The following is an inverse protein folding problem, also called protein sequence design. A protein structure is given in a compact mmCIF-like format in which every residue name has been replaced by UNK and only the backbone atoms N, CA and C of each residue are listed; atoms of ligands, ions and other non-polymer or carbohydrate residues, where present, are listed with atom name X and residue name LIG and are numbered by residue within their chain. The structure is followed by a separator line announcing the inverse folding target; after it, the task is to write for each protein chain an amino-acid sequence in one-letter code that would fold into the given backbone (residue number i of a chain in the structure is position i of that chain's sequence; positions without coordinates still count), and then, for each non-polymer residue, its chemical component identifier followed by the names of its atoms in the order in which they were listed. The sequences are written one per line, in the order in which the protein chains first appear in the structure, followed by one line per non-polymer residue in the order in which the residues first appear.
data_IF_813617275962
#
_entry.id   IF_813617275962
#
_cell.length_a   1.000
_cell.length_b   1.000
_cell.length_c   1.000
_cell.angle_alpha   90.00
_cell.angle_beta   90.00
_cell.angle_gamma   90.00
#
_symmetry.space_group_name_H-M   'P 1'
#
loop_
_entity.id
_entity.type
_entity.pdbx_description
1 polymer ?
#
# COMPACT_ATOMS: atom_id res chain seq x y z
N UNK A 1 22.18 20.10 -2.39
CA UNK A 1 20.94 20.59 -2.00
C UNK A 1 20.10 21.17 -3.12
N UNK A 2 19.06 20.79 -3.42
CA UNK A 2 18.72 21.63 -4.91
C UNK A 2 17.26 21.44 -5.26
N UNK A 3 16.52 21.14 -3.97
CA UNK A 3 14.95 21.28 -3.37
C UNK A 3 14.24 22.29 -3.62
N UNK A 4 14.67 23.40 -3.56
CA UNK A 4 13.95 24.93 -3.90
C UNK A 4 13.94 25.84 -4.97
N UNK A 5 14.31 24.84 -5.92
CA UNK A 5 14.09 26.17 -7.08
C UNK A 5 12.52 25.98 -7.97
N UNK A 6 12.06 24.64 -7.83
CA UNK A 6 11.17 24.38 -8.95
C UNK A 6 9.63 24.91 -8.38
N UNK A 7 9.56 24.95 -6.63
CA UNK A 7 8.55 25.06 -6.13
C UNK A 7 8.43 26.46 -6.09
N UNK A 8 9.46 27.41 -6.35
CA UNK A 8 9.46 29.18 -6.03
C UNK A 8 9.12 29.82 -7.48
N UNK A 9 8.59 28.70 -8.47
CA UNK A 9 7.78 29.40 -9.84
C UNK A 9 6.63 29.95 -9.11
N UNK A 10 6.24 30.05 -10.31
CA UNK A 10 4.44 30.59 -10.31
C UNK A 10 3.83 29.26 -10.49
N UNK A 11 2.62 29.45 -9.90
CA UNK A 11 1.49 28.02 -10.05
C UNK A 11 1.36 27.37 -11.12
N UNK A 12 1.50 28.16 -12.39
CA UNK A 12 1.07 27.57 -13.55
C UNK A 12 2.51 27.09 -14.21
N UNK A 13 3.41 27.59 -14.05
CA UNK A 13 4.49 26.48 -14.26
C UNK A 13 4.69 25.29 -14.20
N UNK A 14 4.64 25.50 -12.62
CA UNK A 14 4.81 24.36 -11.60
C UNK A 14 3.89 23.17 -12.13
N UNK A 15 2.55 23.38 -12.43
CA UNK A 15 1.58 22.81 -12.82
C UNK A 15 1.85 21.88 -14.10
N UNK A 16 2.65 23.04 -15.28
CA UNK A 16 3.00 22.31 -16.68
C UNK A 16 3.98 21.58 -16.31
N UNK A 17 5.20 21.57 -15.47
CA UNK A 17 6.10 20.65 -15.47
C UNK A 17 5.95 19.69 -14.91
N UNK A 18 4.65 19.33 -13.47
CA UNK A 18 3.63 18.36 -13.24
C UNK A 18 3.10 17.45 -14.56
N UNK A 19 2.24 18.33 -15.27
CA UNK A 19 1.87 17.39 -16.44
C UNK A 19 2.64 16.66 -17.67
N UNK A 20 3.82 17.67 -17.54
CA UNK A 20 4.61 16.50 -18.22
C UNK A 20 5.85 15.35 -17.12
N UNK A 21 5.43 15.62 -16.42
CA UNK A 21 5.82 14.00 -15.68
C UNK A 21 4.97 12.74 -15.53
N UNK A 22 5.93 11.77 -15.65
CA UNK A 22 5.03 10.37 -15.31
C UNK A 22 4.32 10.41 -13.69
N UNK A 23 3.80 8.91 -13.98
CA UNK A 23 2.89 8.56 -12.57
C UNK A 23 4.22 8.45 -11.51
N UNK A 24 5.38 7.79 -11.91
CA UNK A 24 6.30 7.59 -11.27
C UNK A 24 6.99 8.98 -10.17
N UNK A 25 7.27 10.12 -11.43
CA UNK A 25 7.97 10.90 -10.75
C UNK A 25 7.08 11.87 -10.55
N UNK A 26 5.60 12.07 -10.66
CA UNK A 26 4.81 12.82 -9.44
C UNK A 26 4.35 12.16 -8.57
N UNK A 27 4.85 10.85 -8.41
CA UNK A 27 4.59 10.27 -7.03
C UNK A 27 5.52 10.94 -6.03
N UNK A 28 7.12 10.69 -6.76
CA UNK A 28 8.22 11.24 -6.08
C UNK A 28 7.80 12.20 -6.23
N UNK A 29 7.71 13.25 -6.39
CA UNK A 29 7.53 14.54 -6.52
C UNK A 29 6.91 14.81 -5.09
N UNK A 30 5.64 14.21 -4.99
CA UNK A 30 4.91 14.21 -3.88
C UNK A 30 5.29 13.81 -2.38
N UNK A 31 5.83 13.05 -2.44
CA UNK A 31 7.01 12.72 -1.10
C UNK A 31 7.79 13.57 -0.48
N UNK A 32 8.46 14.41 -1.41
CA UNK A 32 9.38 15.31 -1.02
C UNK A 32 9.14 16.26 -0.07
N UNK A 33 7.61 16.95 -0.03
CA UNK A 33 7.40 17.87 1.07
C UNK A 33 5.93 18.14 1.17
N UNK A 34 4.83 18.52 1.93
CA UNK A 34 3.79 19.28 2.00
C UNK A 34 3.90 19.78 0.56
N UNK A 35 4.22 21.36 0.32
CA UNK A 35 4.67 21.99 -0.96
C UNK A 35 4.27 21.32 -2.54
N UNK A 36 4.75 20.42 -2.22
CA UNK A 36 5.09 19.71 -3.41
C UNK A 36 4.04 18.45 -3.49
N UNK A 37 3.62 17.83 -2.33
CA UNK A 37 2.27 17.00 -2.37
C UNK A 37 0.98 17.67 -2.99
N UNK A 38 1.15 18.75 -2.73
CA UNK A 38 0.10 20.13 -2.97
C UNK A 38 -0.12 20.02 -4.38
N UNK A 39 0.95 20.88 -4.37
CA UNK A 39 1.25 21.38 -5.93
C UNK A 39 0.94 19.95 -6.98
N UNK A 40 1.38 18.96 -6.74
CA UNK A 40 0.89 17.52 -7.46
C UNK A 40 -0.48 17.35 -7.43
N UNK A 41 -1.21 17.29 -6.28
CA UNK A 41 -2.56 16.98 -5.99
C UNK A 41 -3.51 18.29 -6.85
N UNK A 42 -2.99 19.50 -6.84
CA UNK A 42 -4.29 20.09 -8.20
C UNK A 42 -4.13 19.81 -9.29
N UNK A 43 -2.51 19.34 -9.61
CA UNK A 43 -3.22 18.48 -11.15
C UNK A 43 -3.96 17.35 -11.40
N UNK A 44 -4.48 16.88 -10.39
CA UNK A 44 -5.65 16.13 -9.99
C UNK A 44 -5.23 14.60 -10.87
N UNK A 45 -3.91 14.58 -10.63
CA UNK A 45 -3.59 13.06 -11.19
C UNK A 45 -4.41 11.82 -11.11
N UNK A 46 -4.52 11.02 -11.91
CA UNK A 46 -5.22 9.43 -12.21
C UNK A 46 -4.21 8.59 -11.73
N UNK A 47 -4.67 7.45 -11.05
CA UNK A 47 -4.10 5.93 -11.54
C UNK A 47 -5.26 5.15 -11.42
N UNK A 48 -4.40 4.35 -12.33
CA UNK A 48 -5.47 2.84 -12.72
C UNK A 48 -5.95 1.96 -11.51
N UNK A 49 -4.84 1.67 -10.58
CA UNK A 49 -4.71 0.67 -9.59
C UNK A 49 -3.78 0.99 -8.78
N UNK A 50 -4.35 0.90 -7.48
CA UNK A 50 -3.77 0.89 -5.77
C UNK A 50 -3.29 -0.51 -5.04
N UNK A 51 -2.11 -1.02 -5.46
CA UNK A 51 -2.12 -2.21 -4.52
C UNK A 51 -1.34 -1.88 -3.88
N UNK A 52 -1.83 -3.03 -2.13
CA UNK A 52 -0.84 -2.60 -0.70
C UNK A 52 -1.44 -4.17 -0.17
N UNK A 53 0.50 -4.61 0.09
CA UNK A 53 0.63 -6.06 0.43
C UNK A 53 0.91 -5.71 1.58
N UNK A 54 0.84 -6.24 2.73
CA UNK A 54 0.92 -6.43 4.26
C UNK A 54 1.00 -7.23 4.87
N UNK A 55 1.38 -7.80 6.48
CA UNK A 55 1.80 -9.06 6.67
C UNK A 55 2.91 -9.99 6.39
N UNK A 56 4.06 -9.56 5.43
CA UNK A 56 4.81 -9.68 4.96
C UNK A 56 6.03 -9.56 5.74
N UNK A 57 7.47 -10.47 5.26
CA UNK A 57 8.52 -9.60 6.20
C UNK A 57 9.21 -8.82 5.07
N UNK A 58 8.39 -8.50 3.70
CA UNK A 58 8.82 -7.30 2.85
C UNK A 58 6.92 -7.00 2.35
N UNK A 59 7.19 -5.73 2.87
CA UNK A 59 5.84 -5.18 2.92
C UNK A 59 5.57 -4.29 1.25
N UNK A 60 4.53 -4.13 0.67
CA UNK A 60 4.90 -2.92 -0.65
C UNK A 60 3.39 -2.65 -1.06
N UNK A 61 3.53 -1.22 -1.86
CA UNK A 61 2.95 -0.41 -1.98
C UNK A 61 3.25 -0.10 -3.68
N UNK A 62 1.99 -0.48 -4.27
CA UNK A 62 2.29 -0.75 -5.68
C UNK A 62 1.63 0.76 -6.26
N UNK A 63 1.37 1.18 -7.41
CA UNK A 63 0.26 1.99 -8.22
C UNK A 63 1.02 1.94 -9.81
N UNK A 64 -0.44 1.73 -10.73
CA UNK A 64 0.40 1.54 -11.85
C UNK A 64 -0.97 2.64 -12.71
N UNK A 65 -0.58 3.15 -14.27
CA UNK A 65 -1.07 3.97 -14.42
C UNK A 65 -0.70 3.91 -16.06
N UNK A 66 -1.67 3.74 -16.86
CA UNK A 66 -0.90 3.61 -18.55
C UNK A 66 0.15 3.04 -18.50
N UNK A 67 0.44 2.12 -18.37
CA UNK A 67 1.72 0.83 -18.31
C UNK A 67 3.43 1.40 -17.60
N UNK A 68 3.02 2.36 -16.47
CA UNK A 68 3.97 2.78 -15.71
C UNK A 68 3.67 2.10 -14.16
N UNK A 69 4.49 1.74 -13.81
CA UNK A 69 4.77 0.97 -12.54
C UNK A 69 5.57 1.56 -11.61
N UNK A 70 5.05 2.41 -10.51
CA UNK A 70 5.88 3.14 -9.18
C UNK A 70 5.35 1.35 -8.26
N UNK A 71 6.68 0.79 -7.54
CA UNK A 71 6.75 -0.09 -6.86
C UNK A 71 7.59 0.82 -5.48
N UNK A 72 6.76 0.27 -4.55
CA UNK A 72 7.88 1.15 -3.36
C UNK A 72 7.72 -0.36 -1.89
N UNK A 73 8.73 -0.85 -1.91
CA UNK A 73 8.74 -2.17 -1.18
C UNK A 73 9.75 -2.06 -0.05
N UNK A 74 9.50 -2.09 1.22
CA UNK A 74 9.48 -1.97 2.95
C UNK A 74 10.56 -3.25 3.29
N UNK A 75 11.59 -3.73 3.59
CA UNK A 75 12.24 -4.67 4.24
C UNK A 75 12.78 -4.23 5.50
N UNK A 76 12.64 -5.31 6.65
CA UNK A 76 13.18 -5.20 7.59
C UNK A 76 15.12 -5.47 7.61
N UNK A 77 15.11 -6.28 6.99
CA UNK A 77 16.93 -6.83 6.64
C UNK A 77 16.69 -5.24 4.89
N UNK A 78 17.75 -4.52 5.56
CA UNK A 78 18.56 -3.39 4.61
C UNK A 78 19.33 -4.61 3.46
N UNK A 79 19.56 -6.03 3.80
CA UNK A 79 19.53 -6.63 2.39
C UNK A 79 18.83 -6.35 1.22
N UNK A 80 18.67 -5.85 0.42
CA UNK A 80 17.85 -5.98 -1.02
C UNK A 80 18.18 -7.24 -1.65
N UNK A 81 16.86 -8.39 -1.69
CA UNK A 81 17.42 -9.31 -2.82
C UNK A 81 16.32 -8.40 -3.78
N UNK A 82 17.73 -8.25 -5.24
CA UNK A 82 17.50 -7.89 -6.45
C UNK A 82 16.83 -8.99 -7.26
N UNK A 83 16.08 -9.72 -7.22
CA UNK A 83 15.96 -10.08 -8.66
C UNK A 83 14.78 -9.31 -9.99
N UNK A 84 15.40 -8.47 -10.87
CA UNK A 84 14.85 -8.10 -11.80
C UNK A 84 14.19 -6.28 -11.38
N UNK A 85 15.17 -5.31 -10.93
CA UNK A 85 15.26 -3.94 -11.94
C UNK A 85 16.41 -3.29 -11.43
N UNK A 86 17.36 -3.26 -12.00
CA UNK A 86 18.90 -1.99 -11.30
C UNK A 86 18.58 -0.70 -10.98
N UNK A 87 17.69 -0.29 -11.75
CA UNK A 87 16.88 1.23 -11.53
C UNK A 87 16.14 1.62 -10.33
N UNK A 88 15.35 0.54 -10.24
CA UNK A 88 14.43 0.65 -9.03
C UNK A 88 14.82 0.95 -7.48
N UNK A 89 15.73 0.07 -7.37
CA UNK A 89 16.27 -0.39 -5.84
C UNK A 89 17.05 0.99 -5.41
N UNK A 90 17.69 1.72 -6.10
CA UNK A 90 18.29 3.00 -6.10
C UNK A 90 17.64 4.59 -5.31
N UNK A 91 16.21 4.31 -5.69
CA UNK A 91 15.66 5.24 -5.50
C UNK A 91 14.16 5.48 -4.40
N UNK A 92 14.17 4.03 -3.68
CA UNK A 92 13.35 4.08 -2.55
C UNK A 92 14.02 4.60 -1.15
N UNK A 93 14.96 5.19 -1.52
CA UNK A 93 15.84 5.66 -0.30
C UNK A 93 15.26 7.13 -0.30
N UNK A 94 14.74 7.75 -0.57
CA UNK A 94 14.05 8.89 -0.25
C UNK A 94 12.97 8.89 0.61
N UNK A 95 12.93 8.64 1.16
CA UNK A 95 11.90 8.48 3.03
C UNK A 95 13.38 8.57 3.52
N UNK A 96 13.81 10.20 3.84
CA UNK A 96 14.58 9.53 4.59
C UNK A 96 14.37 9.51 6.21
N UNK A 97 14.90 8.50 6.68
CA UNK A 97 14.78 7.75 8.22
C UNK A 97 14.60 8.86 9.10
N UNK A 98 14.86 9.84 8.67
CA UNK A 98 15.25 11.57 10.11
C UNK A 98 14.05 12.01 10.04
N UNK A 99 12.76 11.54 9.78
CA UNK A 99 11.42 12.00 10.05
C UNK A 99 10.50 10.42 10.70
N UNK A 100 11.31 9.80 10.66
CA UNK A 100 10.54 8.32 11.22
C UNK A 100 11.43 8.46 12.89
N UNK A 101 10.68 9.03 13.58
CA UNK A 101 10.77 9.14 15.05
C UNK A 101 11.16 7.53 15.47
N UNK A 102 11.66 7.09 16.49
CA UNK A 102 12.36 6.30 16.74
C UNK A 102 11.23 4.97 17.66
N UNK A 103 10.21 4.86 17.28
CA UNK A 103 9.46 4.17 17.85
C UNK A 103 8.75 3.02 17.15
N UNK A 104 9.18 1.88 17.10
CA UNK A 104 9.09 0.46 16.21
C UNK A 104 8.79 0.56 14.88
N UNK A 105 9.27 -0.20 14.26
CA UNK A 105 9.71 -0.01 12.59
C UNK A 105 9.11 -1.26 11.90
N UNK A 106 6.67 -0.69 12.76
CA UNK A 106 6.07 -1.26 11.71
C UNK A 106 5.64 -0.95 10.46
N UNK A 107 6.60 -2.18 9.86
CA UNK A 107 6.63 -1.56 8.22
C UNK A 107 5.17 -1.76 7.61
N UNK A 108 4.05 -2.35 8.34
CA UNK A 108 2.66 -2.12 7.88
C UNK A 108 2.02 -1.31 7.70
N UNK A 109 2.38 -0.78 9.01
CA UNK A 109 2.00 1.23 9.39
C UNK A 109 2.52 1.77 8.12
N UNK A 110 3.76 1.69 7.54
CA UNK A 110 4.46 2.61 6.85
C UNK A 110 3.93 2.28 5.49
N UNK A 111 3.51 1.33 4.97
CA UNK A 111 3.04 1.34 3.71
C UNK A 111 1.59 1.66 3.69
N UNK A 112 0.83 1.47 4.93
CA UNK A 112 -0.91 1.98 4.84
C UNK A 112 -0.60 3.59 4.71
N UNK A 113 0.42 4.61 5.33
CA UNK A 113 0.25 5.49 5.61
C UNK A 113 0.96 5.98 4.14
N UNK A 114 1.97 5.15 3.28
CA UNK A 114 2.25 5.72 1.58
C UNK A 114 1.04 5.87 1.21
N UNK A 115 0.38 4.35 1.36
CA UNK A 115 -0.87 3.97 0.36
C UNK A 115 -2.07 4.88 0.30
N UNK A 116 -2.28 5.70 1.85
CA UNK A 116 -2.89 6.28 1.93
C UNK A 116 -2.54 7.95 1.47
N UNK A 117 -1.34 8.66 1.87
CA UNK A 117 -0.87 9.45 0.87
C UNK A 117 -0.98 9.42 -0.26
N UNK A 118 -0.63 8.56 -1.33
CA UNK A 118 -1.00 7.93 -2.58
C UNK A 118 -2.36 8.03 -3.15
N UNK A 119 -3.21 7.79 -2.48
CA UNK A 119 -4.87 7.76 -2.65
C UNK A 119 -5.09 9.40 -2.25
N UNK A 120 -4.90 10.19 -1.69
CA UNK A 120 -5.05 11.31 -1.62
C UNK A 120 -4.62 12.10 -2.74
N UNK A 121 -3.11 12.09 -3.27
CA UNK A 121 -2.87 12.72 -4.55
C UNK A 121 -3.45 12.04 -5.60
N UNK A 122 -3.64 10.79 -5.91
CA UNK A 122 -3.63 9.99 -7.09
C UNK A 122 -5.11 10.07 -7.29
N UNK A 123 -5.89 9.67 -6.51
CA UNK A 123 -7.44 9.24 -7.07
C UNK A 123 -7.55 8.05 -7.47
N UNK A 124 -7.02 6.65 -7.59
CA UNK A 124 -6.88 5.76 -8.28
C UNK A 124 -8.01 4.91 -8.45
N UNK A 125 -8.06 4.57 -9.34
CA UNK A 125 -10.15 3.94 -9.93
C UNK A 125 -10.22 2.36 -8.82
N UNK A 126 -9.14 1.92 -8.97
CA UNK A 126 -8.61 0.90 -7.97
C UNK A 126 -7.85 1.12 -7.05
N UNK A 127 -8.36 0.00 -5.91
CA UNK A 127 -7.55 0.31 -4.85
C UNK A 127 -7.76 -0.96 -4.06
N UNK A 128 -6.56 -2.40 -4.11
CA UNK A 128 -6.52 -3.48 -3.77
C UNK A 128 -5.43 -4.18 -2.75
N UNK A 129 -6.08 -4.80 -1.44
CA UNK A 129 -5.24 -5.59 -0.43
C UNK A 129 -5.15 -6.52 -0.69
N UNK A 130 -3.82 -6.99 -0.12
CA UNK A 130 -3.07 -8.56 -0.12
C UNK A 130 -2.78 -8.78 1.48
N UNK A 131 -3.13 -9.17 1.97
CA UNK A 131 -2.92 -9.31 3.48
C UNK A 131 -2.60 -11.31 3.63
N UNK A 132 -1.03 -11.21 3.89
CA UNK A 132 -0.65 -12.11 4.35
C UNK A 132 -0.78 -12.22 6.07
N UNK A 133 -1.26 -13.64 6.53
CA UNK A 133 -2.00 -13.83 7.95
C UNK A 133 -0.80 -14.48 8.30
N UNK A 134 -0.36 -15.62 7.29
CA UNK A 134 0.86 -16.90 8.37
C UNK A 134 1.63 -16.35 9.37
N UNK A 135 1.77 -14.76 9.52
CA UNK A 135 2.57 -14.71 11.08
C UNK A 135 1.82 -13.97 11.90
N UNK A 136 0.50 -13.78 11.57
CA UNK A 136 -0.44 -12.74 12.93
C UNK A 136 -1.83 -13.64 13.14
N UNK A 137 -2.03 -13.82 14.24
CA UNK A 137 -2.77 -14.39 15.41
C UNK A 137 -4.07 -13.92 16.22
N UNK A 138 -5.03 -14.47 16.21
CA UNK A 138 -5.77 -13.93 17.36
C UNK A 138 -6.02 -11.97 17.03
N UNK A 139 -5.33 -11.56 18.04
CA UNK A 139 -5.48 -10.33 18.01
C UNK A 139 -4.97 -8.99 17.37
N UNK A 140 -3.43 -10.07 16.88
CA UNK A 140 -2.75 -9.85 16.45
C UNK A 140 -3.16 -9.26 14.70
N UNK A 141 -3.72 -10.40 14.22
CA UNK A 141 -4.17 -10.32 12.86
C UNK A 141 -5.59 -9.39 13.16
N UNK A 142 -6.39 -9.09 14.00
CA UNK A 142 -7.25 -8.53 14.29
C UNK A 142 -7.18 -6.86 14.24
N UNK A 143 -5.93 -6.53 14.50
CA UNK A 143 -5.20 -5.17 14.57
C UNK A 143 -4.78 -4.62 13.44
N UNK A 144 -4.07 -5.82 12.22
CA UNK A 144 -3.93 -5.49 11.36
C UNK A 144 -4.60 -4.89 10.15
N UNK A 145 -5.80 -6.13 10.36
CA UNK A 145 -7.26 -5.93 9.42
C UNK A 145 -7.63 -5.08 9.71
N UNK A 146 -7.94 -4.11 10.69
CA UNK A 146 -9.01 -2.72 11.39
C UNK A 146 -8.23 -1.67 10.96
N UNK A 147 -6.49 -1.79 10.63
CA UNK A 147 -5.58 -0.97 10.32
C UNK A 147 -5.74 -0.71 8.59
N UNK A 148 -5.81 -1.77 8.03
CA UNK A 148 -5.98 -2.24 6.55
C UNK A 148 -7.10 -1.21 6.07
N UNK A 149 -8.00 -1.93 6.85
CA UNK A 149 -9.51 -1.26 5.93
C UNK A 149 -9.99 0.15 6.09
N UNK A 150 -8.48 0.93 6.57
CA UNK A 150 -9.09 2.50 6.36
C UNK A 150 -9.57 2.92 5.35
N UNK A 151 -8.58 2.68 3.74
CA UNK A 151 -9.38 3.28 2.78
C UNK A 151 -10.00 2.52 2.02
N UNK A 152 -11.21 3.13 1.00
CA UNK A 152 -11.81 2.21 0.27
C UNK A 152 -11.02 0.70 -0.75
N UNK A 153 -11.62 -0.02 -0.65
CA UNK A 153 -11.11 -0.79 -1.64
C UNK A 153 -12.00 -1.60 -1.92
N UNK A 154 -11.40 -1.94 -3.56
CA UNK A 154 -12.60 -3.14 -4.88
C UNK A 154 -12.41 -5.03 -4.25
N UNK A 155 -10.51 -5.14 -4.21
CA UNK A 155 -10.88 -6.11 -3.15
C UNK A 155 -9.62 -6.07 -2.32
N UNK A 156 -10.12 -7.47 -1.27
CA UNK A 156 -9.17 -7.52 -0.24
C UNK A 156 -8.71 -9.11 -0.83
N UNK A 157 -7.25 -9.70 -0.52
CA UNK A 157 -7.26 -11.06 -0.72
C UNK A 157 -6.04 -11.68 0.59
N UNK A 158 -6.62 -12.32 1.43
CA UNK A 158 -6.42 -12.96 2.16
C UNK A 158 -5.42 -13.94 1.99
N UNK A 159 -4.40 -14.21 2.47
CA UNK A 159 -3.61 -15.52 2.13
C UNK A 159 -2.38 -16.12 2.98
N UNK A 160 -2.37 -17.21 3.28
CA UNK A 160 -1.21 -17.70 4.16
C UNK A 160 0.06 -18.29 3.28
N UNK A 161 1.20 -18.40 3.45
CA UNK A 161 1.83 -18.51 2.58
C UNK A 161 2.75 -20.38 2.81
N UNK A 162 1.89 -20.93 3.76
CA UNK A 162 1.94 -22.66 3.43
C UNK A 162 0.77 -22.84 3.83
N UNK A 163 0.98 -24.23 2.85
CA UNK A 163 -0.35 -25.26 2.77
C UNK A 163 -0.85 -25.81 4.59
N UNK A 164 0.03 -25.98 5.30
CA UNK A 164 -0.35 -26.01 6.62
C UNK A 164 -0.53 -24.95 7.50
N UNK A 165 -0.51 -23.34 7.11
CA UNK A 165 -0.94 -22.39 7.85
C UNK A 165 -2.83 -21.97 7.89
N UNK A 166 -3.19 -22.90 8.69
CA UNK A 166 -4.77 -22.62 8.96
C UNK A 166 -5.30 -21.13 9.82
N UNK A 167 -5.96 -20.87 9.29
CA UNK A 167 -6.53 -19.33 10.10
C UNK A 167 -7.68 -20.68 11.01
N UNK A 168 -8.46 -19.73 12.42
CA UNK A 168 -9.43 -20.46 13.22
C UNK A 168 -10.52 -20.15 12.26
N UNK A 169 -11.36 -20.75 13.04
CA UNK A 169 -13.04 -20.50 12.38
C UNK A 169 -13.19 -18.89 12.65
N UNK A 170 -13.04 -19.08 13.89
CA UNK A 170 -13.00 -16.94 14.51
C UNK A 170 -12.35 -16.13 13.88
N UNK A 171 -11.11 -16.21 13.22
CA UNK A 171 -10.79 -15.49 12.41
C UNK A 171 -11.00 -14.97 11.12
N UNK A 172 -11.70 -16.94 10.37
CA UNK A 172 -11.98 -16.50 9.20
C UNK A 172 -13.20 -15.84 9.29
N UNK A 173 -14.44 -15.82 9.98
CA UNK A 173 -15.33 -15.25 10.85
C UNK A 173 -15.53 -13.62 10.72
N UNK A 174 -14.38 -13.13 11.35
CA UNK A 174 -13.73 -11.60 11.58
C UNK A 174 -13.43 -11.37 10.79
N UNK A 175 -12.59 -11.88 9.57
CA UNK A 175 -12.04 -11.29 8.08
C UNK A 175 -13.25 -11.09 7.45
N UNK A 176 -14.20 -12.49 7.09
CA UNK A 176 -15.63 -12.09 6.67
C UNK A 176 -16.48 -10.91 6.77
N UNK A 177 -16.61 -11.07 8.08
CA UNK A 177 -17.76 -10.05 8.84
C UNK A 177 -16.87 -8.74 9.17
N UNK A 178 -15.58 -7.97 8.46
CA UNK A 178 -15.07 -7.01 8.34
C UNK A 178 -15.06 -6.87 7.12
N UNK A 179 -14.81 -7.31 6.49
CA UNK A 179 -14.81 -6.77 4.64
C UNK A 179 -16.18 -5.92 4.42
N UNK A 180 -16.43 -5.06 3.90
CA UNK A 180 -17.73 -4.24 3.93
C UNK A 180 -17.99 -4.61 2.44
N UNK A 181 -19.14 -4.84 2.08
CA UNK A 181 -20.10 -5.50 1.38
C UNK A 181 -20.15 -4.48 -0.16
N UNK A 182 -19.27 -3.47 -0.15
CA UNK A 182 -18.94 -2.85 -1.93
C UNK A 182 -17.77 -3.00 -1.94
N UNK A 183 -16.89 -4.47 -1.56
CA UNK A 183 -15.71 -4.74 -2.10
C UNK A 183 -16.10 -6.35 -2.27
N UNK A 184 -14.64 -7.15 -2.97
CA UNK A 184 -15.01 -8.26 -3.22
C UNK A 184 -13.48 -8.58 -1.87
N UNK A 185 -13.88 -9.90 -1.07
CA UNK A 185 -13.09 -10.53 0.02
C UNK A 185 -12.85 -12.04 -0.73
N UNK A 186 -11.34 -12.38 -1.15
CA UNK A 186 -11.28 -13.85 -1.41
C UNK A 186 -10.08 -14.46 0.07
N UNK A 187 -10.63 -15.57 0.32
CA UNK A 187 -9.72 -15.99 0.98
C UNK A 187 -9.08 -17.28 0.83
N UNK A 188 -7.92 -17.42 0.63
CA UNK A 188 -6.71 -18.36 0.05
C UNK A 188 -5.99 -19.32 1.53
N UNK A 189 -6.94 -19.69 2.46
CA UNK A 189 -5.83 -20.18 3.58
C UNK A 189 -7.05 -21.84 3.90
N UNK A 190 -6.13 -22.33 4.80
CA UNK A 190 -7.21 -23.67 4.90
C UNK A 190 -8.21 -23.37 6.03
N UNK A 191 -9.45 -23.68 5.95
CA UNK A 191 -10.28 -23.50 7.22
C UNK A 191 -10.83 -24.62 7.56
N UNK A 192 -11.22 -24.61 8.72
CA UNK A 192 -11.61 -25.87 9.87
C UNK A 192 -12.55 -26.47 8.65
N UNK A 193 -12.92 -28.01 8.72
CA UNK A 193 -13.62 -29.14 7.86
C UNK A 193 -15.28 -28.36 8.14
N UNK A 194 -15.70 -28.39 9.59
CA UNK A 194 -16.73 -27.81 10.33
C UNK A 194 -16.71 -26.49 10.07
N UNK A 195 -16.37 -25.15 9.29
CA UNK A 195 -16.37 -23.82 9.21
C UNK A 195 -17.66 -23.72 9.09
N UNK A 196 -18.60 -23.08 9.44
CA UNK A 196 -19.94 -22.18 9.04
C UNK A 196 -19.84 -20.82 9.27
N UNK A 197 -19.98 -19.84 8.02
CA UNK A 197 -20.42 -18.33 8.48
C UNK A 197 -21.94 -18.27 7.83
N UNK A 198 -22.69 -17.42 8.25
CA UNK A 198 -24.20 -16.55 7.71
C UNK A 198 -23.91 -15.96 6.58
N UNK A 199 -22.74 -15.47 6.48
CA UNK A 199 -22.48 -14.50 5.30
C UNK A 199 -22.03 -15.24 3.89
N UNK A 200 -21.87 -16.55 4.08
CA UNK A 200 -21.19 -17.62 3.12
C UNK A 200 -21.58 -18.79 2.84
N UNK A 201 -22.06 -18.50 1.93
CA UNK A 201 -22.95 -19.92 0.89
C UNK A 201 -21.49 -20.82 0.00
N UNK A 202 -20.75 -21.23 0.82
CA UNK A 202 -19.57 -22.37 0.21
C UNK A 202 -19.98 -23.05 -1.27
#
# INVERSE_FOLDING_TARGET
MHETQLLNAPDSAINLIIQLMNTQERAKLSMCSSRAEEAVKRTKPQATNLLVFVGRESTAVLMYDRGVELRIRLSEDKSMDMERDPVFTRWCQAIKPEEADRESYDLNQKALDIAQRLHSVFTPKKCDYHIRVHRFRGNDLKDLVNRTFVLPFNSVHVSSLSVNSSITADEANFLINKAPSNGSLSISCQLPIDFQNENVSF
#
